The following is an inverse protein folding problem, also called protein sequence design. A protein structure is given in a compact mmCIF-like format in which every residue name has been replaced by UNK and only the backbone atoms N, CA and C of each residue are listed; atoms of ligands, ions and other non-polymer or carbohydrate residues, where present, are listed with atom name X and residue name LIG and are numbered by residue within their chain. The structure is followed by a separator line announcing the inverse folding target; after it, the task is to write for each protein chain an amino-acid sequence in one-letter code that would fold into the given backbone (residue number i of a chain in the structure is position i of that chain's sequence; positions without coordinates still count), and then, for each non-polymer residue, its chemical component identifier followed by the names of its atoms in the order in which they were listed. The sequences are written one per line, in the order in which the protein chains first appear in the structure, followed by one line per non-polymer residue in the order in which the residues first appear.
data_IF_186223437540
#
_entry.id   IF_186223437540
#
_cell.length_a   1.000
_cell.length_b   1.000
_cell.length_c   1.000
_cell.angle_alpha   90.00
_cell.angle_beta   90.00
_cell.angle_gamma   90.00
#
_symmetry.space_group_name_H-M   'P 1'
#
loop_
_entity.id
_entity.type
_entity.pdbx_description
1 polymer ?
#
# COMPACT_ATOMS: atom_id res chain seq x y z
N UNK A 1 53.12 4.07 -11.94
CA UNK A 1 52.22 2.65 -12.36
C UNK A 1 51.02 2.17 -11.85
N UNK A 2 50.38 3.15 -10.68
CA UNK A 2 49.54 2.24 -9.44
C UNK A 2 48.39 3.43 -9.32
N UNK A 3 48.44 4.03 -10.34
CA UNK A 3 46.83 4.87 -10.09
C UNK A 3 45.38 5.05 -10.89
N UNK A 4 45.52 4.38 -11.12
CA UNK A 4 44.34 3.79 -12.49
C UNK A 4 43.19 2.87 -12.19
N UNK A 5 43.07 2.20 -10.79
CA UNK A 5 42.41 1.22 -10.22
C UNK A 5 41.24 1.31 -9.11
N UNK A 6 41.38 2.69 -8.67
CA UNK A 6 40.54 3.76 -7.35
C UNK A 6 39.48 4.36 -8.13
N UNK A 7 39.37 4.38 -9.88
CA UNK A 7 37.81 4.93 -9.83
C UNK A 7 36.64 4.20 -10.32
N UNK A 8 37.08 3.32 -10.33
CA UNK A 8 36.05 2.25 -11.26
C UNK A 8 35.05 1.45 -10.76
N UNK A 9 35.75 1.31 -8.75
CA UNK A 9 34.77 0.79 -7.58
C UNK A 9 33.76 1.47 -7.98
N UNK A 10 33.84 3.14 -7.51
CA UNK A 10 33.13 3.94 -6.99
C UNK A 10 31.85 3.88 -7.91
N UNK A 11 31.67 4.14 -9.30
CA UNK A 11 30.37 3.98 -10.30
C UNK A 11 29.84 2.75 -10.69
N UNK A 12 30.36 1.42 -9.93
CA UNK A 12 29.67 0.31 -9.95
C UNK A 12 28.98 0.71 -8.75
N UNK A 13 28.99 1.36 -7.61
CA UNK A 13 28.16 1.22 -5.99
C UNK A 13 27.31 2.49 -6.80
N UNK A 14 27.76 3.52 -6.95
CA UNK A 14 26.55 4.48 -7.52
C UNK A 14 25.22 4.32 -8.38
N UNK A 15 26.18 3.12 -9.51
CA UNK A 15 24.88 2.43 -10.42
C UNK A 15 23.70 1.54 -9.53
N UNK A 16 24.42 0.78 -8.65
CA UNK A 16 23.44 -0.45 -7.80
C UNK A 16 22.40 0.32 -6.92
N UNK A 17 23.32 1.86 -6.83
CA UNK A 17 21.93 2.54 -5.67
C UNK A 17 20.86 3.08 -6.19
N UNK A 18 20.98 3.03 -7.72
CA UNK A 18 19.87 3.95 -8.68
C UNK A 18 19.28 2.97 -8.90
N UNK A 19 19.47 1.60 -9.45
CA UNK A 19 18.77 0.98 -9.51
C UNK A 19 17.85 0.30 -8.87
N UNK A 20 18.34 0.14 -7.49
CA UNK A 20 17.57 -0.22 -6.05
C UNK A 20 16.15 0.64 -5.78
N UNK A 21 16.85 2.22 -6.00
CA UNK A 21 15.47 3.23 -5.75
C UNK A 21 14.72 3.00 -6.92
N UNK A 22 15.01 2.83 -8.23
CA UNK A 22 14.24 2.65 -9.34
C UNK A 22 13.30 1.76 -8.91
N UNK A 23 13.81 0.43 -8.43
CA UNK A 23 13.05 -0.58 -8.20
C UNK A 23 11.68 -0.31 -7.59
N UNK A 24 12.41 0.32 -6.22
CA UNK A 24 11.26 0.83 -5.12
C UNK A 24 10.39 1.69 -6.04
N UNK A 25 10.90 2.36 -6.28
CA UNK A 25 9.36 3.55 -7.39
C UNK A 25 8.63 2.31 -8.27
N UNK A 26 9.11 1.76 -8.48
CA UNK A 26 8.12 0.64 -9.64
C UNK A 26 7.23 -0.25 -8.76
N UNK A 27 7.61 -0.75 -7.63
CA UNK A 27 6.88 -1.33 -6.52
C UNK A 27 5.76 0.06 -5.73
N UNK A 28 6.00 1.03 -5.58
CA UNK A 28 5.27 1.52 -4.78
C UNK A 28 4.35 2.17 -5.67
N UNK A 29 4.41 2.37 -7.34
CA UNK A 29 3.65 2.84 -8.10
C UNK A 29 2.41 1.65 -9.02
N UNK A 30 3.40 0.76 -8.34
CA UNK A 30 2.57 -0.71 -8.57
C UNK A 30 0.79 -0.79 -7.53
N UNK A 31 1.76 -0.65 -6.33
CA UNK A 31 0.49 -0.82 -5.08
C UNK A 31 -0.14 0.15 -4.81
N UNK A 32 0.02 1.24 -5.13
CA UNK A 32 -0.87 2.44 -5.51
C UNK A 32 -1.49 1.84 -6.30
N UNK A 33 -1.32 1.77 -7.75
CA UNK A 33 -2.97 0.74 -8.01
C UNK A 33 -3.80 0.40 -7.57
N UNK A 34 -3.29 -0.59 -7.07
CA UNK A 34 -3.56 -1.50 -6.37
C UNK A 34 -4.85 -0.88 -5.09
N UNK A 35 -4.15 -0.25 -3.82
CA UNK A 35 -4.74 0.79 -3.41
C UNK A 35 -6.00 1.45 -3.48
N UNK A 36 -5.79 2.25 -4.58
CA UNK A 36 -6.78 3.08 -4.98
C UNK A 36 -7.92 2.26 -5.58
N UNK A 37 -7.31 1.15 -6.27
CA UNK A 37 -8.59 0.51 -6.93
C UNK A 37 -9.25 -0.21 -5.85
N UNK A 38 -8.86 -0.56 -5.03
CA UNK A 38 -9.63 -1.32 -3.43
C UNK A 38 -10.31 -0.22 -2.67
N UNK A 39 -9.94 0.88 -2.76
CA UNK A 39 -10.55 2.32 -1.78
C UNK A 39 -11.60 2.35 -2.66
N UNK A 40 -11.70 2.13 -4.19
CA UNK A 40 -13.16 2.69 -4.83
C UNK A 40 -14.13 1.12 -4.46
N UNK A 41 -13.96 0.22 -4.19
CA UNK A 41 -14.92 -1.22 -3.91
C UNK A 41 -15.26 -0.32 -2.79
N UNK A 42 -14.43 0.29 -1.68
CA UNK A 42 -14.93 0.84 -0.24
C UNK A 42 -16.14 1.80 -0.56
N UNK A 43 -15.55 2.83 -1.41
CA UNK A 43 -16.55 3.82 -1.62
C UNK A 43 -17.84 3.35 -2.21
N UNK A 44 -17.61 2.24 -2.88
CA UNK A 44 -18.81 2.06 -3.44
C UNK A 44 -19.61 1.30 -2.65
N UNK A 45 -19.80 0.87 -1.59
CA UNK A 45 -19.83 -0.09 -0.51
C UNK A 45 -20.03 -1.69 -0.77
N UNK A 46 -19.03 -1.83 -1.78
CA UNK A 46 -19.45 -3.36 -2.34
C UNK A 46 -17.85 -3.67 -1.03
N UNK A 47 -18.19 -4.22 0.47
CA UNK A 47 -17.21 -4.21 1.05
C UNK A 47 -16.58 -5.55 1.05
N UNK A 48 -17.91 -6.84 0.55
CA UNK A 48 -17.80 -8.32 0.34
C UNK A 48 -16.49 -8.34 -0.92
N UNK A 49 -16.95 -7.51 -2.02
CA UNK A 49 -15.75 -7.61 -2.93
C UNK A 49 -14.14 -7.11 -2.34
N UNK A 50 -14.14 -6.39 -1.92
CA UNK A 50 -12.99 -5.36 -0.97
C UNK A 50 -12.04 -6.50 -0.21
N UNK A 51 -12.99 -7.30 0.37
CA UNK A 51 -12.23 -8.47 1.56
C UNK A 51 -12.17 -9.60 0.14
N UNK A 52 -12.63 -9.86 -0.58
CA UNK A 52 -12.55 -11.05 -1.83
C UNK A 52 -10.83 -10.48 -2.44
N UNK A 53 -10.80 -9.49 -2.79
CA UNK A 53 -9.72 -8.82 -3.93
C UNK A 53 -8.51 -8.39 -2.39
N UNK A 54 -8.72 -8.12 -1.06
CA UNK A 54 -7.18 -8.59 -0.42
C UNK A 54 -6.63 -9.55 -0.38
N UNK A 55 -5.06 -9.30 0.80
CA UNK A 55 -4.76 -10.62 0.68
C UNK A 55 -4.70 -11.77 1.35
N UNK A 56 -4.45 -12.96 1.11
CA UNK A 56 -4.43 -13.91 2.09
C UNK A 56 -4.46 -14.18 3.29
N UNK A 57 -3.47 -13.13 3.46
CA UNK A 57 -3.14 -12.77 5.06
C UNK A 57 -4.28 -12.11 5.69
N UNK A 58 -4.56 -11.30 5.17
CA UNK A 58 -5.85 -10.79 5.35
C UNK A 58 -6.83 -11.17 5.46
N UNK A 59 -7.41 -11.97 4.55
CA UNK A 59 -8.36 -12.85 4.53
C UNK A 59 -8.17 -13.52 5.53
N UNK A 60 -7.33 -14.56 5.86
CA UNK A 60 -7.09 -15.36 6.98
C UNK A 60 -7.09 -14.85 8.54
N UNK A 61 -6.87 -13.03 8.82
CA UNK A 61 -7.08 -12.28 9.85
C UNK A 61 -8.64 -11.95 10.30
N UNK A 62 -8.98 -11.82 9.16
CA UNK A 62 -10.73 -10.90 9.15
C UNK A 62 -11.69 -11.80 8.48
N UNK A 63 -12.63 -12.38 9.11
CA UNK A 63 -13.72 -13.14 8.25
C UNK A 63 -14.51 -11.13 7.64
N UNK A 64 -14.79 -12.45 6.14
CA UNK A 64 -15.72 -11.18 5.66
C UNK A 64 -16.84 -10.51 6.22
N UNK A 65 -17.56 -11.31 6.80
CA UNK A 65 -19.05 -10.95 7.81
C UNK A 65 -18.51 -9.86 8.53
N UNK A 66 -17.52 -9.91 9.34
CA UNK A 66 -16.62 -8.92 10.54
C UNK A 66 -16.12 -7.95 9.28
N UNK A 67 -15.25 -7.88 8.39
CA UNK A 67 -15.26 -6.56 7.28
C UNK A 67 -16.01 -6.31 6.91
N UNK A 68 -17.17 -6.40 6.36
CA UNK A 68 -18.41 -5.55 6.12
C UNK A 68 -19.16 -4.99 7.26
N UNK A 69 -19.18 -5.58 8.40
CA UNK A 69 -19.94 -4.88 9.53
C UNK A 69 -18.68 -3.71 9.83
N UNK A 70 -17.58 -3.94 10.14
CA UNK A 70 -16.61 -3.06 10.51
C UNK A 70 -16.84 -1.68 9.67
N UNK A 71 -16.67 -2.16 7.97
CA UNK A 71 -16.51 -1.08 7.36
C UNK A 71 -18.05 -0.04 7.53
N UNK A 72 -18.74 -0.26 7.24
CA UNK A 72 -20.57 -0.01 7.51
C UNK A 72 -20.35 0.81 8.48
N UNK A 73 -20.00 0.40 9.73
CA UNK A 73 -19.62 1.26 11.38
C UNK A 73 -18.84 2.31 11.12
N UNK A 74 -17.72 2.38 10.34
CA UNK A 74 -16.72 3.30 10.24
C UNK A 74 -16.97 4.32 8.61
N UNK A 75 -17.66 3.83 8.02
CA UNK A 75 -18.06 4.84 6.67
C UNK A 75 -18.98 5.56 6.75
N UNK A 76 -20.10 5.21 7.51
CA UNK A 76 -21.74 6.00 7.61
C UNK A 76 -21.04 6.91 7.92
N UNK A 77 -20.64 6.87 9.14
CA UNK A 77 -20.98 8.62 9.44
C UNK A 77 -19.91 9.41 8.81
N UNK A 78 -18.80 9.18 7.80
CA UNK A 78 -18.10 9.72 7.52
C UNK A 78 -18.68 10.53 6.15
N UNK A 79 -19.79 9.72 5.55
CA UNK A 79 -20.70 10.23 4.57
C UNK A 79 -19.46 10.17 3.10
N UNK A 80 -20.30 10.73 2.28
CA UNK A 80 -19.46 10.19 0.92
C UNK A 80 -18.28 11.08 1.04
N UNK A 81 -17.72 10.27 -0.36
CA UNK A 81 -16.05 10.62 -0.47
C UNK A 81 -16.03 12.16 -1.10
N UNK A 82 -15.14 13.22 -0.82
CA UNK A 82 -15.10 14.51 -1.78
C UNK A 82 -13.81 14.46 -2.67
N UNK A 83 -12.70 14.00 -1.69
CA UNK A 83 -11.17 14.21 -1.97
C UNK A 83 -10.09 13.38 -1.41
N UNK A 84 -9.96 12.87 -2.21
CA UNK A 84 -8.55 12.03 -1.68
C UNK A 84 -7.02 12.45 -2.44
N UNK A 85 -5.90 12.37 -1.67
CA UNK A 85 -4.92 12.49 -2.42
C UNK A 85 -3.61 11.81 -1.62
N UNK A 86 -2.74 11.34 -2.71
CA UNK A 86 -1.16 10.44 -1.38
C UNK A 86 -0.84 11.52 -1.24
N UNK A 87 -0.81 11.19 0.53
CA UNK A 87 0.61 11.96 1.39
C UNK A 87 1.96 11.58 1.76
N UNK A 88 1.91 9.97 1.88
CA UNK A 88 3.11 9.42 2.04
C UNK A 88 2.98 7.93 1.43
N UNK A 89 4.12 7.27 0.83
CA UNK A 89 3.97 6.06 0.34
C UNK A 89 5.83 5.50 0.74
N UNK A 90 5.40 4.29 1.50
CA UNK A 90 6.84 3.96 2.18
C UNK A 90 7.03 2.30 1.94
N UNK A 91 8.16 1.86 0.94
CA UNK A 91 8.47 0.44 0.44
C UNK A 91 8.94 0.07 1.96
N UNK A 92 8.69 -1.20 2.40
CA UNK A 92 9.19 -1.71 3.66
C UNK A 92 9.42 -3.65 3.34
N UNK A 93 10.11 -4.31 4.09
CA UNK A 93 10.40 -5.44 3.86
C UNK A 93 10.11 -6.17 5.10
N UNK A 94 9.69 -5.83 6.28
CA UNK A 94 9.24 -6.07 7.27
C UNK A 94 8.16 -4.54 8.25
N UNK A 95 6.98 -5.27 8.67
CA UNK A 95 6.08 -4.71 9.47
C UNK A 95 5.68 -5.50 10.95
N UNK A 96 5.59 -4.56 12.10
CA UNK A 96 5.36 -5.03 13.28
C UNK A 96 3.76 -5.70 12.93
N UNK A 97 3.91 -7.50 13.89
CA UNK A 97 3.00 -8.00 14.11
C UNK A 97 2.56 -8.76 12.58
N UNK A 98 3.40 -8.54 11.93
CA UNK A 98 3.46 -8.83 10.31
C UNK A 98 4.63 -9.99 9.79
N UNK A 99 4.24 -10.96 9.04
CA UNK A 99 5.80 -12.03 8.33
C UNK A 99 6.71 -11.08 7.55
N UNK A 100 7.88 -11.26 7.43
CA UNK A 100 8.52 -10.71 6.47
C UNK A 100 8.16 -10.73 5.03
N UNK A 101 8.35 -9.53 3.81
CA UNK A 101 7.98 -9.51 2.99
C UNK A 101 8.33 -8.40 2.17
N UNK A 102 7.16 -8.08 1.20
CA UNK A 102 7.12 -7.00 0.52
C UNK A 102 5.99 -6.00 1.05
N UNK A 103 6.37 -4.74 1.37
CA UNK A 103 4.60 -4.32 1.70
C UNK A 103 5.17 -2.44 1.29
N UNK A 104 4.40 -2.15 1.20
CA UNK A 104 4.08 -0.32 0.44
C UNK A 104 2.99 -0.13 1.95
N UNK A 105 3.42 1.45 2.85
CA UNK A 105 2.50 2.20 3.32
C UNK A 105 2.31 2.87 2.74
N UNK A 106 0.90 2.98 3.08
CA UNK A 106 0.03 4.41 2.05
C UNK A 106 -0.64 5.25 2.63
N UNK A 107 -0.40 6.25 3.07
CA UNK A 107 -1.42 7.07 3.77
C UNK A 107 -2.06 8.23 2.42
N UNK A 108 -3.19 8.43 2.58
CA UNK A 108 -3.84 8.79 1.68
C UNK A 108 -5.17 10.77 2.58
N UNK A 109 -4.93 11.62 2.41
CA UNK A 109 -5.33 12.68 2.94
C UNK A 109 -6.40 12.89 2.41
N UNK A 110 -8.11 12.37 3.05
CA UNK A 110 -8.74 12.28 2.77
C UNK A 110 -9.68 13.49 3.10
N UNK A 111 -11.20 13.98 1.74
CA UNK A 111 -11.81 14.67 3.06
C UNK A 111 -13.33 13.70 2.60
N UNK A 112 -14.19 13.78 3.86
CA UNK A 112 -15.31 13.08 3.31
C UNK A 112 -16.07 14.24 3.99
N UNK A 113 -17.69 13.54 3.50
CA UNK A 113 -18.64 15.07 3.92
C UNK A 113 -18.78 15.48 5.30
N UNK A 114 -18.58 14.55 6.06
CA UNK A 114 -18.80 14.81 7.01
C UNK A 114 -17.70 14.87 8.13
N UNK A 115 -16.41 14.60 7.35
CA UNK A 115 -15.05 14.47 8.23
C UNK A 115 -13.98 15.38 6.77
N UNK A 116 -13.71 16.69 6.77
CA UNK A 116 -13.38 17.14 6.08
C UNK A 116 -11.65 16.94 6.05
N UNK A 117 -11.27 16.80 6.94
CA UNK A 117 -9.92 16.18 7.18
C UNK A 117 -9.50 14.61 7.93
N UNK A 118 -9.10 13.49 7.27
CA UNK A 118 -8.78 12.71 7.81
C UNK A 118 -7.51 11.65 6.87
N UNK A 119 -6.78 11.24 7.65
CA UNK A 119 -5.85 9.94 7.20
C UNK A 119 -6.74 8.71 6.62
N UNK A 120 -6.07 8.35 5.95
CA UNK A 120 -6.71 6.67 5.56
C UNK A 120 -5.21 5.89 5.43
N UNK A 121 -4.95 5.11 5.67
CA UNK A 121 -3.67 4.06 5.94
C UNK A 121 -3.48 2.89 5.09
N UNK A 122 -3.52 2.54 3.60
CA UNK A 122 -3.71 1.42 3.30
C UNK A 122 -2.32 0.79 3.13
N UNK A 123 -2.06 -0.65 3.06
CA UNK A 123 -0.55 -0.96 2.85
C UNK A 123 -1.31 -2.54 2.08
N UNK A 124 -0.63 -2.14 0.67
CA UNK A 124 -0.94 -3.24 0.16
C UNK A 124 0.57 -4.44 -0.03
N UNK A 125 0.56 -5.22 -0.29
CA UNK A 125 1.68 -6.30 -0.03
C UNK A 125 1.68 -7.29 -1.19
N UNK A 126 2.57 -7.34 -1.62
CA UNK A 126 2.96 -8.85 -2.54
C UNK A 126 2.63 -9.94 -1.71
N UNK A 127 1.59 -10.58 -2.66
CA UNK A 127 1.10 -11.88 -2.22
C UNK A 127 1.76 -13.14 -2.62
N UNK A 128 1.44 -14.55 -2.50
CA UNK A 128 2.53 -15.50 -2.65
C UNK A 128 2.52 -15.68 -4.40
N UNK A 129 1.47 -15.06 -4.60
CA UNK A 129 1.00 -15.91 -6.71
C UNK A 129 1.84 -14.34 -7.09
N UNK A 130 2.71 -13.24 -6.56
CA UNK A 130 3.41 -12.57 -7.12
C UNK A 130 2.95 -11.28 -7.77
N UNK A 131 1.06 -10.99 -6.95
CA UNK A 131 0.42 -10.02 -7.26
C UNK A 131 0.50 -9.16 -5.53
N UNK A 132 0.04 -7.50 -6.04
CA UNK A 132 0.08 -7.55 -4.78
C UNK A 132 -1.33 -7.12 -4.55
N UNK A 133 -1.95 -6.95 -3.14
CA UNK A 133 -3.03 -7.17 -2.53
C UNK A 133 -3.12 -6.58 -1.62
N UNK A 134 -3.99 -5.96 -1.05
CA UNK A 134 -3.97 -5.27 0.21
C UNK A 134 -4.12 -5.97 1.55
N UNK A 135 -3.61 -5.90 2.13
CA UNK A 135 -3.28 -6.40 3.50
C UNK A 135 -4.27 -5.86 4.88
N UNK A 136 -3.84 -4.30 5.05
CA UNK A 136 -4.58 -3.21 6.39
C UNK A 136 -4.61 -2.47 5.48
#
# INVERSE_FOLDING_TARGET
MVRRVACLAVIVLAFLAVSAIADNSAKEKAAIIIAEKWLSLVDAEKYAESWKEASELFRNAVKQEQWKQSLQAVRKPLGKLLTRKIKTKTYKTSLPGAPDGEYVVIQFGTSFENKKEAIETVTPMMDKDGKWRVSG
#
